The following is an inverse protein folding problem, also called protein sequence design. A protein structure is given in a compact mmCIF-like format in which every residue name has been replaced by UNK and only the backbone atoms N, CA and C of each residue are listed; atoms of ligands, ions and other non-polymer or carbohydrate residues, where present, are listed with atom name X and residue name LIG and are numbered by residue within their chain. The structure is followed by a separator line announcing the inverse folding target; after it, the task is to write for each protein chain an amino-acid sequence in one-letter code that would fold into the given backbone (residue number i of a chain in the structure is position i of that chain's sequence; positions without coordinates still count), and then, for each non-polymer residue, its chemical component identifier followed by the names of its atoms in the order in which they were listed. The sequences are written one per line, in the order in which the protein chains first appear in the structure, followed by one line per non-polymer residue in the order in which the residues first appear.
data_IF_622915989905
#
_entry.id   IF_622915989905
#
_cell.length_a   1.000
_cell.length_b   1.000
_cell.length_c   1.000
_cell.angle_alpha   90.00
_cell.angle_beta   90.00
_cell.angle_gamma   90.00
#
_symmetry.space_group_name_H-M   'P 1'
#
loop_
_entity.id
_entity.type
_entity.pdbx_description
1 polymer ?
#
# COMPACT_ATOMS: atom_id res chain seq x y z
N UNK A 1 3.84 -2.04 -18.03
CA UNK A 1 2.34 -1.54 -18.54
C UNK A 1 2.18 -0.33 -17.17
N UNK A 2 1.32 0.86 -17.58
CA UNK A 2 1.10 1.93 -17.06
C UNK A 2 0.20 1.88 -16.14
N UNK A 3 0.30 2.16 -14.56
CA UNK A 3 -0.86 2.06 -13.90
C UNK A 3 -1.08 3.40 -13.83
N UNK A 4 -2.73 2.81 -13.30
CA UNK A 4 -3.38 4.24 -13.52
C UNK A 4 -3.01 5.48 -12.67
N UNK A 5 -2.48 5.26 -11.72
CA UNK A 5 -2.41 5.90 -10.22
C UNK A 5 -0.95 6.25 -10.64
N UNK A 6 0.12 5.87 -11.48
CA UNK A 6 1.71 6.37 -11.55
C UNK A 6 2.05 7.17 -12.93
N UNK A 7 0.79 6.98 -13.96
CA UNK A 7 0.91 7.58 -15.05
C UNK A 7 0.54 9.08 -15.13
N UNK A 8 1.80 9.84 -15.20
CA UNK A 8 1.86 11.49 -15.27
C UNK A 8 0.87 12.02 -15.88
N UNK A 9 0.30 11.70 -17.17
CA UNK A 9 -0.75 11.81 -17.98
C UNK A 9 -2.13 11.56 -17.24
N UNK A 10 -2.75 10.70 -16.29
CA UNK A 10 -3.58 10.44 -15.77
C UNK A 10 -3.61 12.14 -14.86
N UNK A 11 -2.31 12.35 -13.91
CA UNK A 11 -3.05 13.78 -13.02
C UNK A 11 -2.45 14.80 -14.34
N UNK A 12 -2.39 14.44 -15.31
CA UNK A 12 -2.54 15.92 -16.08
C UNK A 12 -4.28 16.11 -16.52
N UNK A 13 -4.60 15.04 -17.17
CA UNK A 13 -5.91 14.57 -17.43
C UNK A 13 -6.85 15.66 -15.79
N UNK A 14 -6.65 14.85 -14.62
CA UNK A 14 -7.37 14.97 -13.28
C UNK A 14 -7.21 16.83 -13.41
N UNK A 15 -6.23 17.33 -13.07
CA UNK A 15 -5.96 18.36 -12.89
C UNK A 15 -6.61 19.73 -14.02
N UNK A 16 -6.54 19.24 -15.33
CA UNK A 16 -6.87 20.17 -16.62
C UNK A 16 -8.21 19.91 -16.69
N UNK A 17 -8.88 18.94 -16.11
CA UNK A 17 -10.68 18.08 -16.09
C UNK A 17 -10.95 19.37 -14.88
N UNK A 18 -10.38 19.76 -13.92
CA UNK A 18 -10.86 20.16 -12.70
C UNK A 18 -10.72 21.82 -12.95
N UNK A 19 -9.56 22.31 -13.75
CA UNK A 19 -9.56 23.47 -14.02
C UNK A 19 -10.24 24.15 -15.73
N UNK A 20 -10.37 23.24 -15.97
CA UNK A 20 -11.60 23.59 -17.30
C UNK A 20 -12.81 23.44 -16.31
N UNK A 21 -13.43 22.68 -15.65
CA UNK A 21 -14.71 23.25 -14.60
C UNK A 21 -14.44 24.38 -14.07
N UNK A 22 -13.47 24.61 -13.38
CA UNK A 22 -13.61 26.03 -12.54
C UNK A 22 -13.06 27.40 -12.86
N UNK A 23 -12.42 27.02 -14.92
CA UNK A 23 -12.24 28.18 -14.80
C UNK A 23 -10.62 29.13 -13.88
N UNK A 24 -10.25 28.05 -13.77
CA UNK A 24 -8.99 27.79 -12.78
C UNK A 24 -7.38 28.18 -13.92
N UNK A 25 -6.35 28.80 -13.48
CA UNK A 25 -4.88 28.68 -14.39
C UNK A 25 -4.01 27.51 -13.29
N UNK A 26 -3.33 26.84 -14.73
CA UNK A 26 -2.61 26.15 -14.01
C UNK A 26 -0.67 26.51 -14.98
N UNK A 27 0.27 26.71 -13.80
CA UNK A 27 1.68 26.49 -14.56
C UNK A 27 2.22 25.79 -14.03
N UNK A 28 2.98 25.16 -14.53
CA UNK A 28 3.96 24.15 -14.74
C UNK A 28 5.72 24.51 -15.01
N UNK A 29 6.25 24.43 -13.40
CA UNK A 29 7.70 24.76 -13.56
C UNK A 29 8.46 23.39 -14.04
N UNK A 30 9.26 23.48 -15.36
CA UNK A 30 9.35 22.03 -15.71
C UNK A 30 11.00 22.20 -14.91
N UNK A 31 11.15 22.96 -14.25
CA UNK A 31 12.52 22.25 -14.09
C UNK A 31 12.68 22.15 -12.38
N UNK A 32 11.50 22.11 -11.59
CA UNK A 32 11.13 21.63 -10.51
C UNK A 32 9.89 20.62 -10.36
N UNK A 33 9.11 20.57 -11.79
CA UNK A 33 8.36 19.96 -11.90
C UNK A 33 6.76 20.52 -11.08
N UNK A 34 6.76 21.05 -10.33
CA UNK A 34 5.85 22.10 -9.50
C UNK A 34 4.71 22.41 -10.60
N UNK A 35 3.63 22.50 -10.03
CA UNK A 35 2.44 22.92 -10.72
C UNK A 35 2.10 24.28 -9.49
N UNK A 36 1.83 25.45 -9.77
CA UNK A 36 0.95 26.36 -9.52
C UNK A 36 -0.56 26.64 -9.67
N UNK A 37 -1.73 26.30 -8.62
CA UNK A 37 -2.69 26.40 -8.95
C UNK A 37 -3.37 27.72 -8.68
N UNK A 38 -4.05 28.58 -9.86
CA UNK A 38 -4.84 29.48 -9.37
C UNK A 38 -6.70 29.64 -9.78
N UNK A 39 -6.98 29.76 -8.24
CA UNK A 39 -8.92 30.17 -8.75
C UNK A 39 -8.88 31.40 -7.30
N UNK A 40 -9.78 32.31 -7.98
CA UNK A 40 -10.36 33.05 -7.13
C UNK A 40 -9.71 33.69 -6.31
N UNK A 41 -8.39 34.42 -7.31
CA UNK A 41 -7.72 35.08 -6.50
C UNK A 41 -6.84 34.35 -5.37
N UNK A 42 -6.85 32.94 -4.97
CA UNK A 42 -6.14 32.01 -4.24
C UNK A 42 -4.86 31.77 -5.21
N UNK A 43 -3.81 30.84 -4.72
CA UNK A 43 -3.08 30.64 -5.27
C UNK A 43 -1.92 29.51 -4.36
N UNK A 44 -1.79 28.24 -4.73
CA UNK A 44 -1.37 26.75 -4.29
C UNK A 44 0.01 26.09 -5.15
N UNK A 45 1.29 26.08 -4.82
CA UNK A 45 2.08 25.52 -5.25
C UNK A 45 2.04 23.94 -4.74
N UNK A 46 1.89 23.40 -5.74
CA UNK A 46 1.66 21.72 -5.51
C UNK A 46 3.26 21.34 -5.93
N UNK A 47 3.42 20.22 -4.86
CA UNK A 47 5.04 19.73 -4.81
C UNK A 47 4.75 18.25 -5.42
N UNK A 48 5.77 18.14 -6.58
CA UNK A 48 5.85 16.59 -7.27
C UNK A 48 6.45 15.31 -6.05
N UNK A 49 5.70 14.68 -6.19
CA UNK A 49 6.47 13.26 -5.87
C UNK A 49 6.80 11.93 -7.18
N UNK A 50 8.02 11.73 -6.70
CA UNK A 50 8.31 10.48 -7.96
C UNK A 50 9.00 9.36 -7.24
N UNK A 51 8.60 8.20 -8.09
CA UNK A 51 9.06 7.32 -7.50
C UNK A 51 10.54 6.96 -8.13
N UNK A 52 11.23 6.50 -7.80
CA UNK A 52 12.85 5.93 -8.04
C UNK A 52 13.23 4.75 -7.53
N UNK A 53 14.55 4.25 -8.18
CA UNK A 53 15.42 3.63 -7.60
C UNK A 53 16.84 3.89 -6.90
N UNK A 54 16.92 3.38 -5.85
CA UNK A 54 18.43 3.68 -5.38
C UNK A 54 18.45 2.78 -4.42
N UNK A 55 20.02 1.70 -4.86
CA UNK A 55 20.75 1.02 -4.49
C UNK A 55 20.04 -0.40 -4.37
N UNK A 56 19.28 -0.16 -5.84
CA UNK A 56 18.32 -1.03 -5.96
C UNK A 56 16.50 -1.65 -5.30
N UNK A 57 16.23 -0.33 -4.65
CA UNK A 57 15.15 -0.25 -3.88
C UNK A 57 14.53 0.58 -4.47
N UNK A 58 12.95 0.86 -4.23
CA UNK A 58 12.26 1.46 -4.84
C UNK A 58 11.96 2.75 -3.19
N UNK A 59 12.05 4.01 -3.92
CA UNK A 59 12.03 5.23 -2.85
C UNK A 59 11.34 6.49 -3.31
N UNK A 60 10.69 6.58 -2.46
CA UNK A 60 9.74 8.89 -2.84
C UNK A 60 11.09 9.78 -2.72
N UNK A 61 10.87 10.15 -4.13
CA UNK A 61 11.42 11.10 -3.96
C UNK A 61 10.77 12.89 -4.53
N UNK A 62 10.97 14.31 -4.25
CA UNK A 62 10.50 15.00 -4.70
C UNK A 62 11.60 15.74 -5.72
N UNK A 63 12.57 15.06 -6.15
CA UNK A 63 13.27 15.45 -7.84
C UNK A 63 13.24 14.65 -8.69
N UNK A 64 12.57 14.89 -9.89
CA UNK A 64 12.72 13.90 -11.60
C UNK A 64 14.75 13.65 -11.58
N UNK A 65 14.93 12.64 -11.38
CA UNK A 65 16.35 11.96 -11.74
C UNK A 65 16.34 11.06 -12.92
N UNK A 66 17.51 10.50 -13.49
CA UNK A 66 17.67 9.43 -13.94
C UNK A 66 17.32 8.18 -13.98
N UNK A 67 17.16 7.68 -12.47
CA UNK A 67 16.74 6.79 -11.92
C UNK A 67 15.24 7.07 -11.29
N UNK A 68 14.45 8.00 -11.65
CA UNK A 68 12.83 7.80 -11.80
C UNK A 68 12.08 6.96 -12.65
N UNK A 69 11.74 6.13 -11.75
CA UNK A 69 10.64 4.90 -12.48
C UNK A 69 9.27 5.22 -12.74
N UNK A 70 8.84 6.36 -12.25
CA UNK A 70 7.30 6.33 -12.33
C UNK A 70 6.77 8.28 -11.58
N UNK A 71 5.50 8.53 -11.33
CA UNK A 71 5.32 9.71 -11.31
C UNK A 71 4.34 9.41 -10.14
N UNK A 72 4.19 10.12 -9.04
CA UNK A 72 3.70 9.68 -7.86
C UNK A 72 2.71 10.86 -7.33
N UNK A 73 2.55 11.65 -8.18
CA UNK A 73 1.41 13.10 -8.35
C UNK A 73 2.02 13.96 -7.83
N UNK A 74 1.43 15.03 -7.35
CA UNK A 74 1.20 16.46 -6.54
C UNK A 74 0.65 16.43 -5.47
N UNK A 75 1.22 17.15 -4.54
CA UNK A 75 0.71 17.41 -3.47
C UNK A 75 0.76 19.46 -2.74
N UNK A 76 -0.22 19.82 -1.98
CA UNK A 76 0.24 21.32 -1.61
C UNK A 76 0.88 20.93 -0.41
N UNK A 77 1.95 20.46 -0.27
CA UNK A 77 3.00 20.11 1.09
C UNK A 77 4.03 19.23 0.37
N UNK A 78 5.08 19.39 1.28
CA UNK A 78 6.64 18.59 0.86
C UNK A 78 6.41 17.41 1.28
N UNK A 79 6.89 16.54 1.35
CA UNK A 79 6.92 15.15 1.72
C UNK A 79 7.13 15.16 3.36
N UNK A 80 6.11 14.52 3.99
CA UNK A 80 5.96 14.87 5.62
C UNK A 80 6.17 13.49 6.42
N UNK A 81 6.70 13.28 7.45
CA UNK A 81 7.44 12.31 8.19
C UNK A 81 6.26 12.26 9.33
N UNK A 82 6.04 11.27 9.97
CA UNK A 82 4.90 11.64 11.30
C UNK A 82 5.51 10.06 11.84
N UNK A 83 5.09 10.11 13.04
CA UNK A 83 5.92 9.03 13.80
C UNK A 83 5.22 8.17 13.49
N UNK A 84 3.79 7.81 13.18
CA UNK A 84 2.89 6.83 13.48
C UNK A 84 2.84 6.09 11.98
N UNK A 85 3.22 6.87 10.96
CA UNK A 85 3.99 6.37 9.90
C UNK A 85 5.16 6.09 9.62
N UNK A 86 5.91 5.84 11.02
CA UNK A 86 7.35 5.35 10.34
C UNK A 86 7.74 4.24 11.26
N UNK A 87 6.50 3.94 12.57
CA UNK A 87 6.27 2.75 13.61
C UNK A 87 5.44 2.30 13.33
N UNK A 88 5.26 1.31 12.93
CA UNK A 88 3.71 0.13 12.51
C UNK A 88 3.59 0.36 14.08
N UNK A 89 4.20 -0.07 15.75
CA UNK A 89 3.65 -0.57 17.00
C UNK A 89 3.05 0.42 17.12
N UNK A 90 3.56 1.58 17.10
CA UNK A 90 3.07 3.09 17.72
C UNK A 90 1.48 3.21 16.80
N UNK A 91 1.57 2.64 15.48
CA UNK A 91 -0.04 3.01 14.84
C UNK A 91 -0.98 2.16 15.79
N UNK A 92 -0.24 1.04 16.11
CA UNK A 92 -1.15 0.16 16.55
C UNK A 92 -2.11 0.04 17.66
N UNK A 93 -0.98 0.58 18.73
CA UNK A 93 -1.42 1.46 19.88
C UNK A 93 -2.41 2.49 19.68
N UNK A 94 -2.29 3.47 18.77
CA UNK A 94 -3.25 4.79 18.16
C UNK A 94 -4.85 3.89 17.83
N UNK A 95 -4.75 2.72 17.17
CA UNK A 95 -6.02 2.20 16.49
C UNK A 95 -6.83 1.39 17.65
N UNK A 96 -5.61 0.78 18.81
CA UNK A 96 -6.74 0.30 19.79
C UNK A 96 -7.02 1.10 21.10
N UNK A 97 -6.67 2.15 21.24
CA UNK A 97 -7.00 3.36 22.10
C UNK A 97 -7.92 4.39 21.28
N UNK A 98 -7.86 4.18 19.73
CA UNK A 98 -9.09 4.69 19.81
C UNK A 98 -10.28 3.60 19.21
N UNK A 99 -10.29 2.58 20.08
CA UNK A 99 -11.17 1.84 19.38
C UNK A 99 -11.71 1.31 17.94
N UNK A 100 -10.51 1.04 17.49
CA UNK A 100 -10.69 0.56 15.74
C UNK A 100 -9.70 -0.49 15.42
N UNK A 101 -10.14 -1.59 14.85
CA UNK A 101 -9.86 -2.75 14.41
C UNK A 101 -8.30 -2.65 13.82
N UNK A 102 -7.59 -3.66 14.30
CA UNK A 102 -6.31 -3.95 14.15
C UNK A 102 -5.85 -5.18 14.50
N UNK A 103 -5.08 -6.02 13.47
CA UNK A 103 -4.78 -7.96 14.04
C UNK A 103 -4.09 -7.59 15.47
N UNK A 104 -3.94 -8.83 15.90
CA UNK A 104 -3.58 -9.03 17.16
C UNK A 104 -2.28 -9.19 17.16
N UNK A 105 -1.27 -8.79 17.82
CA UNK A 105 0.37 -8.84 17.44
C UNK A 105 0.88 -8.75 19.32
N UNK A 106 2.07 -9.47 19.13
CA UNK A 106 3.27 -9.72 20.32
C UNK A 106 4.56 -8.76 19.92
N UNK A 107 4.52 -7.84 21.06
CA UNK A 107 5.10 -6.97 20.53
C UNK A 107 6.94 -7.15 20.23
N UNK A 108 7.55 -8.37 19.96
CA UNK A 108 8.40 -8.61 20.51
C UNK A 108 8.84 -10.90 19.68
N UNK A 109 9.16 -11.46 18.42
CA UNK A 109 9.11 -12.10 18.30
C UNK A 109 10.14 -13.07 19.19
N UNK A 110 10.68 -12.30 20.04
CA UNK A 110 11.35 -13.24 21.09
C UNK A 110 10.46 -13.73 22.35
N UNK A 111 8.95 -13.25 22.22
CA UNK A 111 8.10 -13.12 23.58
C UNK A 111 7.16 -14.65 23.33
N UNK A 112 7.58 -15.14 21.92
CA UNK A 112 6.58 -16.63 22.22
C UNK A 112 7.35 -17.14 21.30
N UNK A 113 7.08 -18.55 21.17
CA UNK A 113 7.92 -19.47 20.49
C UNK A 113 7.10 -19.83 19.48
N UNK A 114 5.95 -20.07 19.44
CA UNK A 114 4.97 -20.56 18.63
C UNK A 114 3.50 -19.99 19.09
N UNK A 115 3.60 -18.90 18.13
CA UNK A 115 1.50 -18.38 18.03
C UNK A 115 0.71 -19.33 17.92
N UNK A 116 -0.33 -19.47 18.59
CA UNK A 116 -1.45 -20.39 18.63
C UNK A 116 -2.55 -19.47 17.40
N UNK A 117 -2.19 -18.44 16.27
CA UNK A 117 -2.80 -17.90 15.52
C UNK A 117 -1.96 -17.97 14.33
N UNK A 118 -2.29 -17.87 13.14
CA UNK A 118 -1.94 -17.68 11.92
C UNK A 118 -0.73 -16.41 11.39
N UNK A 119 0.25 -16.54 11.55
CA UNK A 119 0.91 -15.67 11.51
C UNK A 119 1.99 -14.73 10.70
N UNK A 120 2.23 -13.69 10.45
CA UNK A 120 3.44 -12.89 10.21
C UNK A 120 4.28 -12.27 10.62
N UNK A 121 5.45 -12.09 10.48
CA UNK A 121 6.86 -11.15 11.25
C UNK A 121 6.80 -10.10 10.33
N UNK A 122 7.24 -8.50 11.40
CA UNK A 122 7.39 -7.10 10.76
C UNK A 122 7.79 -6.59 11.31
N UNK A 123 9.03 -6.32 10.79
CA UNK A 123 9.94 -4.78 11.49
C UNK A 123 8.98 -4.15 11.56
N UNK A 124 9.05 -3.28 12.95
CA UNK A 124 8.41 -1.88 13.24
C UNK A 124 8.66 -0.75 12.48
N UNK A 125 9.89 -0.74 12.19
CA UNK A 125 10.08 0.54 11.12
C UNK A 125 10.40 -0.19 9.90
N UNK A 126 10.22 0.41 9.13
CA UNK A 126 10.21 -0.08 7.83
C UNK A 126 9.10 0.53 6.56
N UNK A 127 9.58 0.36 5.22
CA UNK A 127 8.04 0.79 4.17
C UNK A 127 8.40 -0.01 3.18
N UNK A 128 7.53 -0.12 1.95
CA UNK A 128 7.56 -1.25 0.91
C UNK A 128 7.69 -2.74 1.44
N UNK A 129 7.14 -3.18 2.57
CA UNK A 129 7.41 -4.56 2.48
C UNK A 129 8.36 -5.42 2.65
N UNK A 130 9.70 -4.90 2.40
CA UNK A 130 10.62 -5.73 2.52
C UNK A 130 10.96 -6.45 4.03
N UNK A 131 10.64 -6.20 5.38
CA UNK A 131 11.05 -6.43 6.29
C UNK A 131 9.96 -7.24 6.93
N UNK A 132 9.17 -7.84 5.78
CA UNK A 132 7.79 -8.85 6.28
C UNK A 132 8.23 -10.54 5.85
N UNK A 133 7.96 -11.47 6.63
CA UNK A 133 7.72 -12.53 6.60
C UNK A 133 6.68 -13.44 7.11
N UNK A 134 6.65 -14.57 6.06
CA UNK A 134 5.66 -15.66 6.56
C UNK A 134 4.36 -15.67 5.29
N UNK A 135 3.33 -15.75 4.87
CA UNK A 135 2.74 -16.39 6.61
C UNK A 135 3.25 -17.81 6.89
N UNK A 136 2.98 -18.08 8.23
CA UNK A 136 2.85 -19.34 8.89
C UNK A 136 1.84 -19.42 9.76
N UNK A 137 1.92 -20.90 9.90
CA UNK A 137 0.75 -21.56 10.34
C UNK A 137 1.00 -20.94 12.02
N UNK A 138 -0.64 -21.50 12.64
CA UNK A 138 -0.67 -21.16 14.20
C UNK A 138 0.18 -22.91 14.56
N UNK A 139 0.69 -22.48 15.76
CA UNK A 139 1.49 -23.95 16.22
C UNK A 139 3.09 -24.34 15.51
N UNK A 140 2.71 -23.24 14.58
CA UNK A 140 4.56 -22.89 13.72
C UNK A 140 5.37 -22.51 14.64
N UNK A 141 6.91 -22.88 15.24
CA UNK A 141 7.77 -22.23 15.61
C UNK A 141 8.12 -20.90 14.82
N UNK A 142 8.50 -20.08 15.38
CA UNK A 142 9.03 -18.86 15.06
C UNK A 142 10.48 -19.03 14.48
N UNK A 143 11.23 -18.50 13.12
CA UNK A 143 12.19 -19.38 12.51
C UNK A 143 13.35 -18.84 12.92
N UNK A 144 14.07 -19.04 13.46
CA UNK A 144 15.63 -18.76 13.76
C UNK A 144 16.52 -17.49 13.25
N UNK A 145 15.94 -17.62 11.89
CA UNK A 145 16.53 -16.70 10.47
C UNK A 145 16.27 -15.62 10.91
N UNK A 146 14.92 -15.11 11.05
CA UNK A 146 14.53 -13.96 11.38
C UNK A 146 15.49 -12.83 12.26
N UNK A 147 15.65 -11.98 11.43
CA UNK A 147 17.03 -10.83 11.95
C UNK A 147 18.27 -11.22 11.22
N UNK A 148 18.88 -12.13 10.88
CA UNK A 148 20.09 -12.64 10.62
C UNK A 148 21.19 -11.71 9.27
N UNK A 149 20.33 -10.58 8.74
CA UNK A 149 21.17 -9.36 8.16
C UNK A 149 20.99 -8.11 9.33
N UNK A 150 21.68 -8.26 10.29
CA UNK A 150 22.13 -7.54 11.37
C UNK A 150 20.54 -6.83 12.05
N UNK A 151 19.12 -7.43 11.87
CA UNK A 151 18.36 -7.22 12.26
C UNK A 151 18.16 -7.65 13.51
N UNK A 152 17.39 -6.78 14.78
CA UNK A 152 17.38 -7.33 15.80
C UNK A 152 16.21 -7.59 16.53
N UNK A 153 16.22 -9.13 16.63
CA UNK A 153 15.14 -10.16 16.75
C UNK A 153 14.33 -9.01 17.65
N UNK A 154 14.40 -8.12 18.55
CA UNK A 154 13.30 -7.65 19.41
C UNK A 154 13.16 -6.13 18.92
N UNK A 155 13.18 -5.71 17.44
CA UNK A 155 12.74 -4.81 16.49
C UNK A 155 11.39 -5.76 15.61
N UNK A 156 11.29 -7.06 15.57
CA UNK A 156 10.99 -7.82 14.78
C UNK A 156 9.33 -8.50 15.70
N UNK A 157 8.08 -7.76 15.41
CA UNK A 157 6.72 -8.67 16.07
C UNK A 157 6.01 -9.07 15.21
N UNK A 158 5.30 -10.05 16.13
CA UNK A 158 4.57 -10.98 15.62
C UNK A 158 3.12 -10.33 15.57
N UNK A 159 2.04 -11.05 14.07
CA UNK A 159 1.49 -10.45 13.82
C UNK A 159 0.37 -11.03 13.21
N UNK A 160 -1.05 -11.07 13.65
CA UNK A 160 -2.14 -12.13 13.26
C UNK A 160 -2.42 -12.01 11.80
N UNK A 161 -2.18 -13.20 10.77
CA UNK A 161 -2.17 -13.33 9.43
C UNK A 161 -3.87 -12.88 9.24
N UNK A 162 -4.54 -12.09 8.74
CA UNK A 162 -5.85 -11.74 8.09
C UNK A 162 -6.01 -12.35 7.00
N UNK A 163 -6.50 -13.26 6.92
CA UNK A 163 -7.30 -13.53 5.50
C UNK A 163 -8.02 -12.78 4.97
N UNK A 164 -8.16 -12.66 3.63
CA UNK A 164 -9.29 -11.63 2.72
C UNK A 164 -8.26 -10.75 1.98
N UNK A 165 -9.03 -9.73 1.31
CA UNK A 165 -8.67 -8.81 0.56
C UNK A 165 -7.97 -7.64 0.84
N UNK A 166 -6.58 -7.64 -0.02
CA UNK A 166 -5.90 -6.40 0.51
C UNK A 166 -6.39 -5.41 0.24
N UNK A 167 -6.76 -4.01 0.86
CA UNK A 167 -7.32 -2.72 1.31
C UNK A 167 -5.94 -1.99 1.60
N UNK A 168 -6.20 -1.22 0.36
CA UNK A 168 -5.77 0.37 0.57
C UNK A 168 -6.80 1.49 0.55
N UNK A 169 -6.92 2.96 1.31
CA UNK A 169 -8.23 3.89 1.73
C UNK A 169 -6.70 4.79 1.85
N UNK A 170 -7.48 5.73 0.34
CA UNK A 170 -7.06 7.39 1.15
C UNK A 170 -7.77 8.44 1.65
N UNK A 171 -7.01 9.06 2.19
CA UNK A 171 -8.02 10.13 3.02
C UNK A 171 -7.23 11.54 2.62
N UNK A 172 -8.55 12.81 2.97
CA UNK A 172 -7.93 14.03 2.66
C UNK A 172 -8.53 14.59 3.87
N UNK A 173 -7.79 15.40 4.49
CA UNK A 173 -8.29 15.93 5.87
C UNK A 173 -9.31 14.61 6.79
N UNK A 174 -9.37 13.66 7.10
CA UNK A 174 -10.14 12.59 7.49
C UNK A 174 -11.28 12.17 6.78
N UNK A 175 -11.46 12.70 5.42
CA UNK A 175 -12.65 11.58 4.49
C UNK A 175 -12.09 10.94 3.39
N UNK A 176 -12.53 10.20 3.72
CA UNK A 176 -12.37 8.74 2.46
C UNK A 176 -12.26 9.25 0.75
N UNK A 177 -11.58 9.38 0.17
CA UNK A 177 -11.79 9.81 -1.41
C UNK A 177 -11.72 8.62 -2.36
N UNK A 178 -10.33 7.37 -2.17
CA UNK A 178 -10.53 6.95 -3.03
C UNK A 178 -9.93 5.55 -1.90
N UNK A 179 -9.94 4.00 -2.75
CA UNK A 179 -9.82 3.39 -2.56
C UNK A 179 -9.63 1.82 -3.52
N UNK A 180 -8.32 1.32 -3.03
CA UNK A 180 -7.70 -0.27 -3.75
C UNK A 180 -8.39 -1.21 -2.77
N UNK A 181 -9.15 -1.75 -3.55
CA UNK A 181 -9.47 -3.53 -3.03
C UNK A 181 -9.41 -4.73 -3.94
N UNK A 182 -8.37 -5.58 -3.55
CA UNK A 182 -8.23 -6.81 -4.81
C UNK A 182 -8.02 -8.07 -4.06
N UNK A 183 -8.11 -8.69 -4.65
CA UNK A 183 -7.68 -10.28 -3.76
C UNK A 183 -6.09 -10.10 -4.33
N UNK A 184 -6.16 -11.50 -3.47
CA UNK A 184 -4.21 -11.78 -4.04
C UNK A 184 -3.80 -11.96 -5.41
N UNK A 185 -2.24 -12.05 -5.29
CA UNK A 185 -2.06 -12.42 -7.03
C UNK A 185 -1.58 -14.29 -7.06
N UNK A 186 -2.77 -14.21 -8.47
CA UNK A 186 -2.89 -15.99 -8.09
C UNK A 186 -1.81 -16.67 -9.20
N UNK A 187 -1.59 -17.70 -9.24
CA UNK A 187 -1.19 -18.55 -10.67
C UNK A 187 -1.94 -19.92 -10.50
N UNK A 188 -2.66 -20.20 -11.76
CA UNK A 188 -3.46 -21.33 -11.86
C UNK A 188 -2.66 -22.28 -12.62
N UNK A 189 -3.12 -23.66 -11.33
CA UNK A 189 -2.49 -25.14 -12.39
C UNK A 189 -2.99 -25.50 -13.82
N UNK A 190 -1.92 -26.18 -14.55
CA UNK A 190 -2.33 -26.39 -15.85
C UNK A 190 -2.53 -28.13 -15.97
N UNK A 191 -2.04 -28.74 -14.95
CA UNK A 191 -1.84 -30.19 -14.49
C UNK A 191 -0.35 -30.62 -15.65
N UNK A 192 0.50 -29.15 -15.88
CA UNK A 192 1.62 -30.01 -16.34
C UNK A 192 2.69 -29.07 -16.14
N UNK A 193 2.83 -27.81 -15.93
CA UNK A 193 3.61 -27.28 -14.95
C UNK A 193 3.74 -26.97 -13.97
N UNK A 194 5.44 -26.95 -13.22
CA UNK A 194 5.49 -26.92 -11.39
C UNK A 194 4.58 -25.89 -11.06
N UNK A 195 4.52 -25.50 -9.64
CA UNK A 195 4.38 -24.60 -8.95
C UNK A 195 5.35 -23.17 -9.41
N UNK A 196 6.63 -23.47 -9.37
CA UNK A 196 7.74 -23.23 -10.02
C UNK A 196 7.98 -22.50 -11.38
N UNK A 197 7.50 -23.04 -12.13
CA UNK A 197 7.38 -22.37 -13.58
C UNK A 197 6.13 -21.74 -13.77
N UNK A 198 5.66 -21.75 -13.11
CA UNK A 198 4.22 -21.34 -13.32
C UNK A 198 4.30 -19.36 -12.16
N UNK A 199 4.95 -19.74 -11.09
CA UNK A 199 5.41 -18.55 -10.81
C UNK A 199 6.50 -18.14 -11.66
N UNK A 200 7.42 -18.24 -11.85
CA UNK A 200 8.53 -17.98 -13.09
C UNK A 200 7.69 -16.95 -14.04
N UNK A 201 7.22 -18.01 -14.95
CA UNK A 201 6.58 -17.41 -16.01
C UNK A 201 5.36 -15.86 -15.76
N UNK A 202 4.87 -16.30 -14.57
CA UNK A 202 3.83 -14.56 -13.82
C UNK A 202 5.01 -13.85 -13.72
N UNK A 203 5.95 -14.04 -13.18
CA UNK A 203 7.04 -12.95 -13.17
C UNK A 203 7.89 -12.16 -14.20
N UNK A 204 8.53 -13.28 -15.05
CA UNK A 204 8.77 -12.46 -16.14
C UNK A 204 8.28 -11.48 -16.90
N UNK A 205 6.42 -12.21 -17.27
CA UNK A 205 5.76 -11.29 -17.80
C UNK A 205 5.37 -10.07 -17.54
N UNK A 206 5.42 -9.98 -16.24
CA UNK A 206 5.40 -8.72 -15.56
C UNK A 206 7.04 -7.94 -15.57
N UNK A 207 7.62 -8.28 -16.33
CA UNK A 207 8.76 -7.51 -16.55
C UNK A 207 10.16 -7.74 -15.45
N UNK A 208 9.79 -9.12 -14.37
CA UNK A 208 10.63 -9.27 -13.21
C UNK A 208 11.32 -10.05 -13.67
N UNK A 209 12.79 -10.06 -12.75
CA UNK A 209 13.84 -10.95 -13.29
C UNK A 209 13.81 -11.29 -11.83
N UNK A 210 13.59 -12.88 -12.05
CA UNK A 210 12.92 -13.78 -11.09
C UNK A 210 14.12 -14.21 -9.97
N UNK A 211 15.15 -14.50 -10.61
CA UNK A 211 16.77 -14.90 -10.37
C UNK A 211 17.41 -13.41 -9.29
N UNK A 212 17.14 -12.37 -9.27
CA UNK A 212 17.41 -11.29 -8.71
C UNK A 212 16.40 -10.82 -7.27
N UNK A 213 15.23 -11.62 -7.81
CA UNK A 213 14.17 -11.10 -7.03
C UNK A 213 13.70 -11.10 -5.33
N UNK A 214 14.13 -10.73 -4.52
CA UNK A 214 13.89 -10.69 -3.10
C UNK A 214 12.39 -11.19 -2.53
N UNK A 215 11.66 -10.74 -3.31
CA UNK A 215 10.48 -11.83 -2.71
C UNK A 215 10.27 -13.25 -2.60
N UNK A 216 11.31 -13.97 -3.29
CA UNK A 216 10.77 -15.45 -3.15
C UNK A 216 10.45 -16.38 -2.31
N UNK A 217 11.17 -15.83 -1.37
CA UNK A 217 11.04 -16.19 0.11
C UNK A 217 9.55 -15.83 0.68
N UNK A 218 8.62 -14.57 0.59
CA UNK A 218 7.61 -14.38 0.80
C UNK A 218 6.78 -15.36 -0.67
N UNK A 219 7.22 -15.95 -1.67
CA UNK A 219 6.47 -16.41 -2.37
C UNK A 219 6.07 -18.23 -1.78
N UNK A 220 7.37 -18.47 -1.77
CA UNK A 220 7.55 -19.66 -1.19
C UNK A 220 6.94 -19.95 0.01
N UNK A 221 6.64 -19.15 1.34
CA UNK A 221 5.96 -18.96 2.45
C UNK A 221 4.63 -19.48 1.79
N UNK A 222 4.02 -18.13 0.93
CA UNK A 222 2.47 -18.35 0.65
C UNK A 222 2.28 -19.85 0.03
N UNK A 223 2.85 -20.64 -0.93
CA UNK A 223 2.77 -21.90 -1.53
C UNK A 223 2.53 -22.83 -0.06
N UNK A 224 3.87 -22.63 0.71
CA UNK A 224 3.71 -23.49 1.46
C UNK A 224 2.83 -23.47 3.08
N UNK A 225 2.13 -22.34 3.26
CA UNK A 225 1.10 -22.16 4.05
C UNK A 225 0.18 -22.70 3.49
N UNK A 226 -0.48 -22.27 2.25
CA UNK A 226 -1.26 -23.53 1.34
C UNK A 226 -1.04 -24.91 1.32
N UNK A 227 -0.29 -25.41 1.88
CA UNK A 227 0.40 -26.93 1.55
C UNK A 227 0.87 -27.08 -0.18
N UNK A 228 1.33 -26.01 -0.79
CA UNK A 228 1.97 -26.33 -1.97
C UNK A 228 3.34 -26.88 -1.83
N UNK A 229 3.58 -27.85 -2.30
CA UNK A 229 5.20 -28.13 -2.59
C UNK A 229 5.90 -26.86 -4.02
N UNK A 230 6.89 -26.73 -4.30
CA UNK A 230 7.28 -25.26 -4.89
C UNK A 230 7.88 -26.73 -6.16
N UNK A 231 8.38 -27.64 -6.01
CA UNK A 231 8.23 -28.13 -7.44
C UNK A 231 6.97 -29.15 -7.74
N UNK A 232 5.87 -29.29 -7.24
CA UNK A 232 4.42 -29.34 -7.47
C UNK A 232 4.52 -29.26 -8.90
N UNK A 233 3.64 -30.21 -9.73
CA UNK A 233 2.51 -29.86 -10.63
C UNK A 233 1.41 -29.50 -9.84
N UNK A 234 1.18 -28.51 -10.40
CA UNK A 234 -0.61 -28.01 -9.73
C UNK A 234 -1.46 -28.60 -10.59
N UNK A 235 -2.67 -29.30 -10.30
CA UNK A 235 -3.72 -29.48 -10.97
C UNK A 235 -4.51 -28.64 -11.94
N UNK A 236 -4.78 -28.63 -12.87
CA UNK A 236 -5.42 -28.00 -13.98
C UNK A 236 -6.84 -27.25 -13.25
N UNK A 237 -6.49 -26.05 -13.56
CA UNK A 237 -7.76 -25.22 -13.00
C UNK A 237 -7.54 -24.76 -11.48
N UNK A 238 -6.89 -25.29 -10.80
CA UNK A 238 -6.63 -24.74 -9.33
C UNK A 238 -5.76 -23.83 -8.95
N UNK A 239 -6.23 -22.71 -8.73
CA UNK A 239 -5.66 -21.99 -8.31
C UNK A 239 -4.90 -21.49 -6.99
N UNK A 240 -4.03 -20.66 -6.67
CA UNK A 240 -3.07 -20.44 -5.89
C UNK A 240 -2.78 -19.11 -5.69
N UNK A 241 -2.59 -18.27 -4.12
CA UNK A 241 -2.10 -17.09 -4.05
C UNK A 241 -0.83 -17.15 -3.90
N UNK A 242 0.22 -16.09 -4.56
CA UNK A 242 1.50 -15.94 -4.34
C UNK A 242 1.86 -15.25 -3.68
N UNK A 243 1.65 -13.96 -3.04
CA UNK A 243 1.92 -12.87 -2.57
C UNK A 243 0.03 -12.30 -1.84
N UNK A 244 0.81 -11.56 -0.60
CA UNK A 244 -0.44 -11.63 0.65
C UNK A 244 0.05 -9.43 0.45
N UNK A 245 0.70 -8.71 0.39
CA UNK A 245 1.48 -7.77 0.52
C UNK A 245 0.73 -6.66 -0.34
N UNK A 246 0.12 -5.77 -0.29
CA UNK A 246 0.04 -4.75 -0.79
C UNK A 246 0.80 -4.09 -1.94
N UNK A 247 1.27 -5.59 -3.04
CA UNK A 247 2.48 -4.84 -3.87
C UNK A 247 1.68 -5.05 -5.61
N UNK A 248 2.18 -4.39 -6.36
CA UNK A 248 1.80 -4.09 -7.92
C UNK A 248 2.69 -5.18 -8.89
N UNK A 249 3.37 -6.24 -8.12
CA UNK A 249 4.52 -7.12 -8.61
C UNK A 249 4.16 -7.97 -9.19
N UNK A 250 2.79 -8.39 -8.98
CA UNK A 250 2.47 -10.26 -9.63
C UNK A 250 1.03 -9.63 -10.41
N UNK A 251 0.65 -8.65 -10.37
CA UNK A 251 -0.59 -8.15 -10.79
C UNK A 251 -0.71 -7.46 -12.26
N UNK A 252 -1.01 -8.65 -13.16
CA UNK A 252 -1.27 -7.58 -14.73
C UNK A 252 -2.69 -6.88 -15.19
N UNK A 253 -3.34 -6.82 -13.74
CA UNK A 253 -4.65 -6.09 -14.33
C UNK A 253 -5.12 -5.01 -13.29
N UNK A 254 -4.05 -4.11 -12.95
CA UNK A 254 -4.52 -3.09 -11.53
C UNK A 254 -4.98 -1.76 -12.73
N UNK A 255 -6.06 -1.21 -12.24
CA UNK A 255 -6.89 -0.67 -13.44
C UNK A 255 -5.79 0.25 -13.90
N UNK A 256 -6.87 0.90 -15.46
CA UNK A 256 -6.37 1.15 -16.64
C UNK A 256 -7.25 2.47 -16.08
N UNK A 257 -7.88 2.60 -15.32
CA UNK A 257 -9.50 3.61 -15.68
C UNK A 257 -9.64 3.96 -14.08
N UNK A 258 -9.98 5.34 -13.48
CA UNK A 258 -10.31 5.18 -12.53
C UNK A 258 -11.55 5.04 -11.97
N UNK A 259 -12.56 4.38 -12.82
CA UNK A 259 -13.92 3.27 -12.71
C UNK A 259 -13.30 2.02 -12.16
N UNK A 260 -12.37 1.29 -12.87
CA UNK A 260 -11.53 -0.13 -12.52
C UNK A 260 -10.60 -0.21 -11.12
N UNK A 261 -10.17 0.87 -10.86
CA UNK A 261 -9.10 1.89 -9.53
C UNK A 261 -9.57 1.79 -8.38
N UNK A 262 -10.97 2.64 -8.86
CA UNK A 262 -11.78 2.94 -7.31
C UNK A 262 -12.51 2.09 -6.87
N UNK A 263 -12.28 1.80 -5.40
CA UNK A 263 -13.35 0.92 -5.12
C UNK A 263 -14.02 1.18 -4.00
N UNK A 264 -13.88 2.26 -4.15
CA UNK A 264 -14.17 3.41 -2.71
C UNK A 264 -15.84 3.19 -2.74
N UNK A 265 -16.74 3.90 -4.02
CA UNK A 265 -18.09 3.32 -3.56
C UNK A 265 -18.44 2.01 -2.46
N UNK A 266 -18.00 0.85 -3.13
CA UNK A 266 -18.11 -0.57 -3.00
C UNK A 266 -17.86 -0.34 -1.39
N UNK A 267 -16.79 -0.08 -0.83
CA UNK A 267 -16.19 -0.26 0.25
C UNK A 267 -17.10 0.59 1.02
N UNK A 268 -17.58 1.74 0.72
CA UNK A 268 -18.33 2.52 1.87
C UNK A 268 -20.01 1.66 1.76
N UNK A 269 -20.28 1.16 1.05
CA UNK A 269 -21.55 0.62 0.88
C UNK A 269 -21.56 -0.88 1.78
N UNK A 270 -20.42 -1.22 1.98
CA UNK A 270 -20.14 -2.39 3.04
C UNK A 270 -19.69 -2.03 4.20
N UNK A 271 -19.00 -0.96 4.48
CA UNK A 271 -17.77 -0.75 5.72
C UNK A 271 -17.76 0.97 5.76
N UNK A 272 -18.66 1.55 5.24
CA UNK A 272 -19.10 2.80 5.20
C UNK A 272 -18.27 3.81 6.69
N UNK A 273 -18.97 2.73 7.55
CA UNK A 273 -19.11 3.32 9.45
C UNK A 273 -17.39 3.09 10.18
N UNK A 274 -16.95 1.80 9.27
CA UNK A 274 -15.40 1.76 9.08
C UNK A 274 -14.64 2.66 9.29
N UNK A 275 -14.76 3.24 7.70
CA UNK A 275 -14.03 3.67 7.13
C UNK A 275 -13.96 5.24 7.58
N UNK A 276 -15.21 5.99 7.60
CA UNK A 276 -15.75 7.08 8.61
C UNK A 276 -14.92 7.33 9.91
N UNK A 277 -15.26 6.41 10.71
CA UNK A 277 -14.30 6.12 12.06
C UNK A 277 -12.70 6.51 11.63
N UNK A 278 -12.80 5.51 11.01
CA UNK A 278 -11.10 5.46 11.21
C UNK A 278 -10.69 7.20 10.44
N UNK A 279 -11.12 7.43 9.52
CA UNK A 279 -10.97 9.00 8.67
C UNK A 279 -11.11 10.07 10.09
N UNK A 280 -11.96 9.88 10.60
CA UNK A 280 -12.13 10.97 11.88
C UNK A 280 -10.96 10.88 12.93
N UNK A 281 -10.84 9.52 12.94
CA UNK A 281 -9.34 9.15 14.28
C UNK A 281 -8.20 9.34 13.05
N UNK A 282 -7.58 9.48 12.36
CA UNK A 282 -6.71 9.60 11.72
C UNK A 282 -6.78 11.90 11.70
N UNK A 283 -7.78 12.29 11.26
CA UNK A 283 -8.04 13.73 11.57
C UNK A 283 -8.14 14.07 12.61
N UNK A 284 -8.05 13.26 13.99
CA UNK A 284 -7.88 13.93 15.33
C UNK A 284 -6.55 13.82 15.88
N UNK A 285 -6.02 12.64 15.04
CA UNK A 285 -4.26 12.36 15.65
C UNK A 285 -3.49 13.33 14.93
N UNK A 286 -3.96 13.66 13.52
CA UNK A 286 -2.98 14.64 12.75
C UNK A 286 -2.73 15.72 13.15
N UNK A 287 -3.96 16.64 13.58
CA UNK A 287 -4.46 17.69 13.83
C UNK A 287 -3.30 17.90 15.17
N UNK A 288 -3.27 17.22 15.70
CA UNK A 288 -2.06 17.48 17.25
C UNK A 288 -0.69 18.10 16.76
N UNK A 289 -0.51 17.74 15.40
CA UNK A 289 0.95 18.23 15.09
C UNK A 289 0.92 18.67 13.76
N UNK A 290 -0.26 18.69 12.97
CA UNK A 290 -0.15 19.43 11.43
C UNK A 290 -1.68 19.99 11.52
N UNK A 291 -2.01 21.39 11.95
CA UNK A 291 -3.18 21.78 11.83
C UNK A 291 -3.95 22.48 10.62
N UNK A 292 -3.47 21.52 9.53
CA UNK A 292 -4.02 21.54 8.20
C UNK A 292 -4.28 20.12 7.63
N UNK A 293 -5.54 19.79 6.60
CA UNK A 293 -5.58 18.80 6.45
C UNK A 293 -4.48 18.34 5.04
N UNK A 294 -4.03 16.86 5.39
CA UNK A 294 -3.19 16.80 4.98
C UNK A 294 -3.49 14.94 3.78
N UNK A 295 -2.92 14.33 3.15
CA UNK A 295 -3.43 13.18 2.12
C UNK A 295 -2.97 12.34 3.21
N UNK A 296 -3.21 10.91 3.38
CA UNK A 296 -3.12 9.38 3.92
C UNK A 296 -3.05 8.92 3.04
N UNK A 297 -2.44 7.63 3.57
CA UNK A 297 -2.75 6.41 2.91
C UNK A 297 -2.81 5.47 4.30
N UNK A 298 -3.97 4.75 4.47
CA UNK A 298 -4.23 3.35 5.39
C UNK A 298 -4.09 2.39 4.70
N UNK A 299 -3.25 1.35 5.27
CA UNK A 299 -3.64 -0.42 4.41
C UNK A 299 -4.19 -1.23 5.23
N UNK A 300 -4.56 -2.23 4.93
CA UNK A 300 -5.97 -2.95 5.69
C UNK A 300 -5.83 -4.26 5.02
N UNK A 301 -6.60 -4.75 5.45
CA UNK A 301 -7.43 -6.48 4.85
C UNK A 301 -8.97 -6.17 5.34
N UNK A 302 -9.41 -6.67 4.35
CA UNK A 302 -10.90 -6.83 3.88
C UNK A 302 -11.48 -8.05 4.78
N UNK A 303 -11.89 -8.68 5.29
CA UNK A 303 -12.15 -9.85 5.71
C UNK A 303 -13.35 -10.56 5.09
N UNK A 304 -13.77 -12.05 5.03
CA UNK A 304 -15.13 -12.37 4.22
C UNK A 304 -16.36 -11.95 4.85
N UNK A 305 -16.27 -11.09 6.43
CA UNK A 305 -17.64 -10.66 6.84
C UNK A 305 -17.83 -9.30 6.30
N UNK A 306 -16.43 -8.16 5.58
CA UNK A 306 -16.48 -6.90 5.46
C UNK A 306 -15.82 -6.35 6.46
N UNK A 307 -15.38 -7.23 7.57
CA UNK A 307 -14.64 -6.09 8.86
C UNK A 307 -13.08 -5.92 7.77
N UNK A 308 -12.67 -4.48 8.24
CA UNK A 308 -11.51 -3.83 7.99
C UNK A 308 -10.70 -3.94 9.16
N UNK A 309 -9.40 -4.59 8.77
CA UNK A 309 -7.94 -5.14 9.59
C UNK A 309 -7.31 -4.17 9.84
N UNK A 310 -7.04 -2.56 9.80
CA UNK A 310 -5.92 -1.87 9.44
C UNK A 310 -4.63 -2.38 10.45
N UNK A 311 -3.84 -1.94 9.42
CA UNK A 311 -2.30 -2.63 9.49
C UNK A 311 -1.03 -1.01 9.49
N UNK A 312 -1.39 -0.49 8.52
CA UNK A 312 -0.04 0.83 8.78
C UNK A 312 -0.78 1.97 7.91
N UNK A 313 -0.05 3.15 8.56
CA UNK A 313 -0.70 4.35 8.28
C UNK A 313 0.81 5.58 7.56
N UNK A 314 0.59 5.64 5.65
CA UNK A 314 1.45 6.44 4.60
C UNK A 314 0.79 7.60 4.66
N UNK A 315 2.33 8.79 5.19
CA UNK A 315 2.23 10.04 4.93
C UNK A 315 2.17 10.60 3.40
N UNK A 316 3.38 9.50 2.53
CA UNK A 316 4.29 9.90 1.30
C UNK A 316 3.33 9.14 0.38
N UNK A 317 1.96 8.17 0.45
CA UNK A 317 1.68 7.90 -0.51
C UNK A 317 1.51 8.77 -1.81
N UNK A 318 1.73 7.66 -3.58
CA UNK A 318 0.92 8.25 -4.75
C UNK A 318 -0.16 8.57 -4.39
N UNK A 319 -0.45 9.41 -5.35
CA UNK A 319 -1.31 10.27 -5.17
C UNK A 319 -2.46 9.91 -6.03
N UNK A 320 -3.55 8.96 -5.73
CA UNK A 320 -4.86 9.34 -6.76
C UNK A 320 -5.11 10.28 -7.66
N UNK A 321 -5.33 10.08 -9.00
CA UNK A 321 -5.92 11.79 -9.67
C UNK A 321 -7.18 12.18 -9.09
N UNK A 322 -8.48 11.09 -8.79
CA UNK A 322 -8.86 11.84 -7.64
C UNK A 322 -8.87 12.65 -6.69
N UNK A 323 -7.78 12.85 -6.03
CA UNK A 323 -7.09 13.44 -4.62
C UNK A 323 -7.12 14.63 -5.02
N UNK A 324 -6.94 15.42 -6.66
CA UNK A 324 -6.69 16.71 -6.71
C UNK A 324 -8.39 17.66 -6.85
N UNK A 325 -9.20 16.75 -7.00
CA UNK A 325 -10.72 17.62 -6.91
C UNK A 325 -11.49 17.56 -5.39
N UNK A 326 -10.65 16.55 -4.63
CA UNK A 326 -11.00 16.79 -3.12
C UNK A 326 -9.79 17.55 -2.32
N UNK A 327 -8.56 17.75 -2.77
CA UNK A 327 -7.78 18.87 -1.83
C UNK A 327 -7.99 20.40 -2.68
N UNK A 328 -8.59 20.62 -4.11
CA UNK A 328 -8.91 21.65 -4.08
C UNK A 328 -10.11 21.98 -3.53
N UNK A 329 -10.95 21.26 -3.40
CA UNK A 329 -12.49 21.84 -2.12
C UNK A 329 -12.21 22.24 -1.22
N UNK A 330 -11.31 21.70 -0.64
CA UNK A 330 -10.91 22.90 0.61
C UNK A 330 -9.85 23.31 0.90
N UNK A 331 -8.81 23.57 0.12
CA UNK A 331 -7.95 24.48 -0.13
C UNK A 331 -8.75 25.86 -1.20
N UNK A 332 -9.52 25.89 -2.04
CA UNK A 332 -9.93 27.03 -2.45
C UNK A 332 -11.50 27.23 -2.13
N UNK A 333 -12.12 26.66 -1.26
CA UNK A 333 -13.60 27.04 -0.42
C UNK A 333 -13.35 27.29 0.72
#
# INVERSE_FOLDING_TARGET
MQIYLNAIFNHFRALQAWAADKDAKLALDVKTFEIEVKFRGRYYTMHPMFQARSDGRAVHSSVLTQSTIGFGGWRPYPSIRHAYSTDKRLFKAFLRESGLSTPASVPSATAVAAPDFDYILKGAIGSFGKEIAGPFRAGSPIPDDIGKEGADREKVFVEAYIHGRILKVWFWGGKPFFAHAHDYPLITGDGVRTAERLVRDKATSGGQDWDKDVDRDIVMACLRFQGVDWHAVLPAGQARWIDYRYSQRYERNLGVTPHTDNALPDLVAKSGDQTDRMGTALAALLRQTIPVPVMISVDGMLDEKGNIWWLEMNTNSIVPPEAYAAMFSDLFY
#
